data_IF_509900484594
#
_entry.id   IF_509900484594
#
_cell.length_a   1.000
_cell.length_b   1.000
_cell.length_c   1.000
_cell.angle_alpha   90.00
_cell.angle_beta   90.00
_cell.angle_gamma   90.00
#
_symmetry.space_group_name_H-M   'P 1'
#
loop_
_entity.id
_entity.type
_entity.pdbx_description
1 polymer ?
#
# COMPACT_ATOMS: atom_id res chain seq x y z
N UNK A 1 -22.88 2.42 30.36
CA UNK A 1 -23.42 2.01 29.25
C UNK A 1 -22.82 1.12 28.49
N UNK A 2 -22.47 -0.34 28.97
CA UNK A 2 -21.63 -1.41 27.89
C UNK A 2 -22.03 -1.70 26.83
N UNK A 3 -21.51 -1.55 25.65
CA UNK A 3 -21.88 -1.69 24.34
C UNK A 3 -21.35 -3.07 23.82
N UNK A 4 -22.22 -4.31 24.06
CA UNK A 4 -22.21 -5.24 23.74
C UNK A 4 -22.77 -5.66 22.19
N UNK A 5 -21.27 -5.23 21.35
CA UNK A 5 -21.79 -5.63 19.82
C UNK A 5 -22.06 -7.10 19.82
N UNK A 6 -22.80 -7.49 18.82
CA UNK A 6 -23.49 -8.36 18.20
C UNK A 6 -22.53 -8.76 17.21
N UNK A 7 -22.04 -9.83 16.56
CA UNK A 7 -20.93 -9.69 15.86
C UNK A 7 -21.95 -10.78 15.00
N UNK A 8 -22.53 -10.46 13.66
CA UNK A 8 -22.84 -11.53 12.66
C UNK A 8 -21.37 -11.84 11.97
N UNK A 9 -21.94 -12.95 11.80
CA UNK A 9 -20.62 -14.21 11.12
C UNK A 9 -20.16 -13.36 9.80
N UNK A 10 -20.68 -12.54 9.19
CA UNK A 10 -19.93 -11.85 7.49
C UNK A 10 -19.62 -10.54 8.05
N UNK A 11 -19.17 -9.73 8.93
CA UNK A 11 -19.48 -8.47 8.91
C UNK A 11 -18.48 -7.69 9.83
N UNK A 12 -16.79 -8.01 9.57
CA UNK A 12 -16.04 -7.72 10.59
C UNK A 12 -14.95 -6.80 10.00
N UNK A 13 -14.98 -6.19 8.56
CA UNK A 13 -14.28 -5.39 7.69
C UNK A 13 -14.46 -4.11 8.59
N UNK A 14 -15.52 -3.60 9.19
CA UNK A 14 -15.80 -2.35 9.23
C UNK A 14 -15.26 -1.81 10.53
N UNK A 15 -15.22 -2.95 11.68
CA UNK A 15 -14.44 -2.01 12.71
C UNK A 15 -12.95 -1.86 12.99
N UNK A 16 -12.18 -2.83 11.60
CA UNK A 16 -10.59 -2.77 12.17
C UNK A 16 -9.75 -1.47 11.41
N UNK A 17 -10.69 -0.63 10.40
CA UNK A 17 -10.32 0.37 10.08
C UNK A 17 -10.35 1.75 10.40
N UNK A 18 -11.68 1.64 10.84
CA UNK A 18 -12.42 2.84 11.61
C UNK A 18 -11.55 3.32 13.26
N UNK A 19 -10.64 2.09 14.04
CA UNK A 19 -10.46 1.54 14.89
C UNK A 19 -9.69 2.41 15.10
N UNK A 20 -8.39 2.33 13.76
CA UNK A 20 -7.01 2.90 13.38
C UNK A 20 -6.93 4.28 13.92
N UNK A 21 -7.62 5.69 13.57
CA UNK A 21 -7.13 6.52 13.85
C UNK A 21 -8.28 7.38 15.30
N UNK A 22 -8.90 6.31 15.95
CA UNK A 22 -9.88 6.83 17.28
C UNK A 22 -9.19 6.74 18.56
N UNK A 23 -8.33 5.98 18.66
CA UNK A 23 -7.97 5.62 20.10
C UNK A 23 -6.89 6.74 20.39
N UNK A 24 -6.67 7.42 20.94
CA UNK A 24 -5.63 8.55 21.51
C UNK A 24 -4.82 7.75 23.10
N UNK A 25 -5.47 6.35 23.35
CA UNK A 25 -4.67 5.79 24.36
C UNK A 25 -4.24 4.48 23.88
N UNK A 26 -3.49 3.71 24.97
CA UNK A 26 -2.66 2.47 24.10
C UNK A 26 -3.22 1.61 23.35
N UNK A 27 -2.47 1.21 21.66
CA UNK A 27 -3.67 1.00 21.04
C UNK A 27 -3.11 -0.79 20.88
N UNK A 28 -2.25 -0.99 21.71
CA UNK A 28 -2.00 -2.79 21.47
C UNK A 28 -2.28 -3.94 21.90
N UNK A 29 -3.33 -3.63 22.65
CA UNK A 29 -3.85 -5.60 22.94
C UNK A 29 -5.17 -5.41 21.81
N UNK A 30 -6.07 -4.23 21.29
CA UNK A 30 -6.89 -4.24 20.30
C UNK A 30 -6.75 -4.43 18.93
N UNK A 31 -5.61 -4.23 18.45
CA UNK A 31 -4.76 -4.61 17.64
C UNK A 31 -4.46 -5.67 17.20
N UNK A 32 -4.09 -6.88 17.80
CA UNK A 32 -3.42 -7.27 18.66
C UNK A 32 -4.80 -8.69 17.97
N UNK A 33 -6.14 -8.62 19.35
CA UNK A 33 -6.88 -9.26 19.03
C UNK A 33 -7.43 -9.21 17.39
N UNK A 34 -7.64 -8.23 17.27
CA UNK A 34 -7.97 -7.56 15.50
C UNK A 34 -7.48 -8.67 14.35
N UNK A 35 -6.47 -8.57 14.57
CA UNK A 35 -5.46 -8.79 13.21
C UNK A 35 -5.16 -10.66 14.12
N UNK A 36 -5.03 -11.02 14.45
CA UNK A 36 -5.54 -12.78 15.48
C UNK A 36 -6.60 -13.02 14.55
N UNK A 37 -7.93 -12.05 15.07
CA UNK A 37 -9.15 -12.76 14.31
C UNK A 37 -9.30 -12.49 12.75
N UNK A 38 -8.74 -11.56 11.85
CA UNK A 38 -8.49 -11.77 10.34
C UNK A 38 -7.65 -12.45 10.10
N UNK A 39 -6.52 -12.67 10.97
CA UNK A 39 -5.82 -14.26 10.45
C UNK A 39 -6.52 -15.49 10.22
N UNK A 40 -7.23 -15.45 11.48
CA UNK A 40 -7.94 -16.81 10.93
C UNK A 40 -8.97 -16.64 10.32
N UNK A 41 -9.52 -15.86 10.42
CA UNK A 41 -10.61 -15.47 8.92
C UNK A 41 -10.19 -15.62 7.60
N UNK A 42 -9.05 -15.17 7.43
CA UNK A 42 -8.40 -15.14 6.14
C UNK A 42 -8.10 -16.99 5.66
N UNK A 43 -7.51 -17.44 7.24
CA UNK A 43 -7.25 -18.82 6.80
C UNK A 43 -8.23 -19.87 6.27
N UNK A 44 -9.70 -19.09 7.09
CA UNK A 44 -10.97 -19.72 6.86
C UNK A 44 -11.37 -19.58 5.54
N UNK A 45 -11.13 -18.29 4.96
CA UNK A 45 -11.77 -17.67 3.54
C UNK A 45 -11.12 -18.52 2.57
N UNK A 46 -9.60 -18.45 2.80
CA UNK A 46 -8.32 -19.65 1.54
C UNK A 46 -9.26 -20.95 1.26
N UNK A 47 -9.56 -21.58 2.35
CA UNK A 47 -10.84 -22.99 2.64
C UNK A 47 -12.20 -22.74 2.08
N UNK A 48 -12.77 -21.51 2.18
CA UNK A 48 -14.21 -21.89 2.41
C UNK A 48 -14.90 -20.74 1.59
N UNK A 49 -14.73 -19.71 1.38
CA UNK A 49 -14.98 -18.09 1.24
C UNK A 49 -14.30 -17.60 -0.16
N UNK A 50 -14.02 -18.42 -0.68
CA UNK A 50 -13.41 -18.10 -2.12
C UNK A 50 -12.31 -16.75 -2.62
N UNK A 51 -11.32 -16.85 -3.90
CA UNK A 51 -9.90 -16.48 -3.49
C UNK A 51 -10.23 -14.85 -3.35
N UNK A 52 -11.43 -13.92 -3.96
CA UNK A 52 -11.68 -12.99 -3.61
C UNK A 52 -11.58 -12.34 -1.93
N UNK A 53 -12.18 -12.77 -1.20
CA UNK A 53 -12.48 -12.57 0.06
C UNK A 53 -11.25 -12.90 0.87
N UNK A 54 -10.54 -14.02 0.64
CA UNK A 54 -9.15 -13.79 0.99
C UNK A 54 -8.05 -12.85 0.67
N UNK A 55 -8.18 -12.24 -0.64
CA UNK A 55 -7.20 -10.97 -1.01
C UNK A 55 -7.65 -10.01 -0.19
N UNK A 56 -9.21 -9.91 0.04
CA UNK A 56 -9.40 -8.68 0.67
C UNK A 56 -9.07 -8.52 2.12
N UNK A 57 -9.10 -9.60 2.70
CA UNK A 57 -8.74 -9.76 4.18
C UNK A 57 -7.03 -9.76 4.43
N UNK A 58 -6.47 -10.49 3.72
CA UNK A 58 -5.33 -9.73 3.17
C UNK A 58 -4.30 -8.74 2.65
N UNK A 59 -5.34 -8.05 2.20
CA UNK A 59 -5.38 -6.47 2.02
C UNK A 59 -5.20 -5.66 3.47
N UNK A 60 -6.31 -6.28 3.94
CA UNK A 60 -6.64 -5.05 5.22
C UNK A 60 -5.35 -5.75 6.31
N UNK A 61 -4.80 -6.94 6.07
CA UNK A 61 -4.08 -7.14 7.49
C UNK A 61 -2.72 -6.47 7.01
N UNK A 62 -2.26 -6.67 5.80
CA UNK A 62 -1.22 -6.16 5.28
C UNK A 62 -1.45 -4.09 5.19
N UNK A 63 -1.95 -3.48 4.98
CA UNK A 63 -2.36 -1.88 5.98
C UNK A 63 -1.63 -1.79 6.77
N UNK A 64 -2.80 -2.53 7.67
CA UNK A 64 -2.66 -2.28 9.44
C UNK A 64 -1.10 -2.51 9.41
N UNK A 65 -0.51 -3.77 9.11
CA UNK A 65 0.64 -4.01 9.67
C UNK A 65 1.79 -3.09 9.00
N UNK A 66 2.25 -2.53 8.09
CA UNK A 66 2.93 -1.72 7.29
C UNK A 66 2.51 -0.28 8.31
N UNK A 67 1.34 0.00 8.00
CA UNK A 67 0.91 1.92 8.07
C UNK A 67 2.00 2.70 9.37
N UNK A 68 2.16 1.60 10.61
CA UNK A 68 2.90 2.83 11.67
C UNK A 68 4.08 2.92 10.86
N UNK A 69 4.50 2.07 9.84
CA UNK A 69 5.99 2.08 9.52
C UNK A 69 6.15 3.28 7.88
N UNK A 70 4.84 3.05 7.47
CA UNK A 70 4.84 4.07 6.39
C UNK A 70 4.69 5.46 6.75
N UNK A 71 3.49 5.67 7.65
CA UNK A 71 3.81 6.85 8.55
C UNK A 71 5.03 7.72 8.59
N UNK A 72 5.96 6.90 9.14
CA UNK A 72 6.93 7.17 9.56
C UNK A 72 8.20 7.24 8.73
N UNK A 73 7.95 6.50 7.73
CA UNK A 73 9.08 6.63 6.61
C UNK A 73 7.95 8.35 5.77
N UNK A 74 6.75 8.36 4.99
CA UNK A 74 6.05 9.91 4.72
C UNK A 74 6.56 10.77 5.15
N UNK A 75 6.84 10.90 7.02
CA UNK A 75 6.48 12.09 7.93
C UNK A 75 8.55 12.02 7.61
N UNK A 76 9.19 11.33 7.32
CA UNK A 76 10.63 11.56 7.63
C UNK A 76 10.99 12.50 5.73
N UNK A 77 10.42 11.60 4.74
CA UNK A 77 10.56 11.52 3.80
C UNK A 77 10.04 13.07 3.15
N UNK A 78 8.75 13.72 3.61
CA UNK A 78 8.73 15.26 4.10
C UNK A 78 9.15 15.89 4.60
N UNK A 79 10.27 15.79 5.45
CA UNK A 79 10.75 16.53 6.96
C UNK A 79 12.04 16.79 5.90
N UNK A 80 12.49 18.27 5.63
CA UNK A 80 13.65 18.29 4.99
C UNK A 80 15.19 18.49 5.70
N UNK A 81 14.92 17.78 7.65
CA UNK A 81 16.15 18.32 7.73
C UNK A 81 16.39 16.45 8.11
N UNK A 82 15.40 15.77 7.81
CA UNK A 82 15.38 14.25 7.99
C UNK A 82 15.27 13.30 6.74
N UNK A 83 15.67 13.88 5.59
CA UNK A 83 15.15 12.92 4.10
C UNK A 83 16.61 12.28 4.39
N UNK A 84 17.58 13.20 4.92
CA UNK A 84 19.07 12.15 4.45
C UNK A 84 18.94 10.70 5.48
N UNK A 85 18.11 10.21 6.29
CA UNK A 85 18.44 9.13 6.83
C UNK A 85 17.43 8.35 6.45
N UNK A 86 18.39 7.48 6.00
CA UNK A 86 17.96 5.80 5.08
C UNK A 86 17.36 4.99 5.54
N UNK A 87 16.08 4.90 5.66
CA UNK A 87 14.61 3.91 6.00
C UNK A 87 14.23 3.46 4.74
N UNK A 88 14.58 2.29 4.02
CA UNK A 88 14.22 1.75 2.76
C UNK A 88 12.70 1.41 3.38
N UNK A 89 11.74 1.55 2.49
CA UNK A 89 10.82 0.69 2.16
C UNK A 89 10.71 -1.00 2.99
N UNK A 90 9.36 -1.42 3.14
CA UNK A 90 9.64 -3.07 3.29
C UNK A 90 8.88 -3.43 2.40
N UNK A 91 8.83 -4.70 2.26
CA UNK A 91 7.55 -5.46 1.58
C UNK A 91 6.72 -5.79 2.47
N UNK A 92 5.65 -6.04 1.59
CA UNK A 92 4.09 -6.28 2.33
C UNK A 92 4.11 -7.60 3.45
N UNK A 93 4.84 -8.78 2.97
CA UNK A 93 5.19 -10.09 3.48
C UNK A 93 6.30 -10.07 4.82
N UNK A 94 7.47 -8.61 4.49
CA UNK A 94 7.98 -8.56 5.71
C UNK A 94 7.21 -7.60 6.75
N UNK A 95 6.35 -6.67 6.90
CA UNK A 95 5.36 -5.97 7.38
C UNK A 95 4.46 -7.11 8.15
N UNK A 96 3.64 -8.42 7.77
CA UNK A 96 3.14 -9.11 8.30
C UNK A 96 3.74 -9.98 8.76
N UNK A 97 5.36 -10.61 8.49
CA UNK A 97 5.88 -11.42 9.29
C UNK A 97 6.59 -10.83 10.42
N UNK A 98 6.40 -9.66 10.38
CA UNK A 98 7.16 -8.62 11.69
C UNK A 98 5.70 -8.52 12.72
N UNK A 99 4.91 -8.15 12.57
CA UNK A 99 3.52 -8.47 13.24
C UNK A 99 3.31 -9.87 13.43
N UNK A 100 3.25 -10.72 13.15
CA UNK A 100 3.29 -12.38 13.50
C UNK A 100 4.07 -12.61 14.18
N UNK A 101 5.21 -12.22 13.93
CA UNK A 101 6.22 -12.70 15.07
C UNK A 101 6.95 -11.91 15.81
N UNK A 102 6.18 -10.74 16.18
CA UNK A 102 6.63 -9.70 17.24
C UNK A 102 6.93 -10.55 18.91
N UNK A 103 5.63 -11.75 19.28
CA UNK A 103 6.26 -12.03 20.23
C UNK A 103 6.58 -13.74 19.98
N UNK A 104 6.87 -14.47 19.16
CA UNK A 104 7.40 -15.75 19.04
C UNK A 104 9.10 -15.67 19.12
N UNK A 105 9.72 -15.88 20.03
CA UNK A 105 11.01 -16.15 20.12
C UNK A 105 12.15 -15.32 19.38
N UNK A 106 12.90 -14.86 20.48
CA UNK A 106 14.08 -14.46 20.25
C UNK A 106 15.23 -14.77 19.42
N UNK A 107 15.06 -15.95 19.12
CA UNK A 107 16.50 -17.24 18.75
C UNK A 107 15.90 -17.68 17.38
N UNK A 108 15.94 -16.92 16.65
CA UNK A 108 15.46 -17.25 14.90
C UNK A 108 16.65 -17.20 14.11
N UNK A 109 17.49 -18.11 13.30
CA UNK A 109 18.79 -17.83 12.70
C UNK A 109 18.14 -16.80 11.51
N UNK A 110 19.39 -16.37 10.70
CA UNK A 110 19.12 -15.91 9.38
C UNK A 110 18.45 -16.18 8.76
N UNK A 111 18.59 -17.18 8.61
CA UNK A 111 17.72 -18.52 7.17
C UNK A 111 16.79 -18.73 7.85
N UNK A 112 16.35 -19.45 8.99
CA UNK A 112 14.70 -19.11 9.38
C UNK A 112 13.66 -18.41 8.77
N UNK A 113 14.37 -16.56 9.40
CA UNK A 113 13.64 -15.68 9.01
C UNK A 113 13.59 -15.36 7.62
N UNK A 114 14.43 -15.93 6.72
CA UNK A 114 14.65 -15.76 4.86
C UNK A 114 13.42 -16.52 4.59
N UNK A 115 13.59 -18.37 4.99
CA UNK A 115 12.28 -19.03 4.54
C UNK A 115 10.94 -18.84 4.88
N UNK A 116 10.60 -18.03 6.14
CA UNK A 116 9.46 -17.82 6.30
C UNK A 116 9.43 -15.99 5.30
N UNK A 117 9.92 -15.20 5.26
CA UNK A 117 9.67 -14.37 4.25
C UNK A 117 9.39 -14.78 2.99
N UNK A 118 10.28 -15.52 2.32
CA UNK A 118 10.12 -16.81 1.13
C UNK A 118 8.77 -17.36 1.17
N UNK A 119 8.31 -17.65 2.33
CA UNK A 119 6.74 -18.70 2.47
C UNK A 119 5.52 -16.95 2.01
N UNK A 120 5.46 -16.12 3.00
CA UNK A 120 4.88 -14.95 3.58
C UNK A 120 4.71 -14.23 1.68
N UNK A 121 5.89 -14.06 0.98
CA UNK A 121 5.95 -13.63 -0.59
C UNK A 121 4.83 -14.64 -1.09
N UNK A 122 5.01 -15.86 -1.30
CA UNK A 122 4.31 -17.64 -1.85
C UNK A 122 3.00 -16.99 -1.67
N UNK A 123 2.54 -16.64 -0.75
CA UNK A 123 1.24 -16.45 0.06
C UNK A 123 0.32 -15.25 -0.36
N UNK A 124 1.52 -14.08 -0.34
CA UNK A 124 0.40 -12.63 -1.07
C UNK A 124 0.48 -12.79 -2.77
N UNK A 125 1.93 -13.52 -3.66
CA UNK A 125 1.86 -13.58 -4.66
C UNK A 125 0.56 -14.21 -5.13
N UNK A 126 0.14 -15.94 -4.56
CA UNK A 126 -0.62 -16.30 -4.56
C UNK A 126 -1.90 -15.86 -4.81
N UNK A 127 -2.30 -15.31 -3.72
CA UNK A 127 -3.62 -14.87 -3.00
C UNK A 127 -3.53 -13.25 -3.98
N UNK A 128 -2.95 -12.50 -4.26
CA UNK A 128 -2.94 -11.31 -5.23
C UNK A 128 -3.25 -11.21 -6.85
N UNK A 129 -2.32 -12.78 -6.98
CA UNK A 129 -2.26 -12.70 -8.37
C UNK A 129 -3.54 -12.68 -9.51
N UNK A 130 -4.41 -13.03 -8.66
CA UNK A 130 -5.71 -13.26 -9.63
C UNK A 130 -6.56 -11.88 -9.64
N UNK A 131 -5.98 -10.54 -8.80
CA UNK A 131 -6.53 -9.94 -8.35
C UNK A 131 -5.63 -8.63 -9.22
N UNK A 132 -3.99 -9.19 -9.49
CA UNK A 132 -3.85 -7.97 -10.27
C UNK A 132 -3.44 -8.06 -11.53
N UNK A 133 -4.19 -9.43 -11.86
CA UNK A 133 -4.21 -10.02 -13.26
C UNK A 133 -5.70 -9.24 -13.71
N UNK A 134 -6.59 -9.26 -13.07
CA UNK A 134 -7.51 -8.77 -13.31
C UNK A 134 -7.88 -6.85 -13.14
N UNK A 135 -6.70 -6.52 -12.90
CA UNK A 135 -6.20 -4.81 -12.94
C UNK A 135 -5.53 -4.54 -13.61
N UNK A 136 -4.83 -5.70 -14.46
CA UNK A 136 -3.82 -5.25 -15.44
C UNK A 136 -3.00 -4.72 -14.94
N UNK A 137 -1.93 -5.50 -13.87
CA UNK A 137 -1.14 -5.51 -13.01
C UNK A 137 0.02 -6.22 -13.07
N UNK A 138 1.37 -6.26 -13.59
CA UNK A 138 2.20 -7.82 -13.34
C UNK A 138 2.28 -8.14 -12.14
N UNK A 139 2.20 -9.28 -12.45
CA UNK A 139 1.98 -10.44 -11.12
C UNK A 139 3.44 -10.12 -10.29
N UNK A 140 4.41 -9.68 -11.01
CA UNK A 140 5.87 -9.38 -10.36
C UNK A 140 6.04 -8.04 -10.16
N UNK A 141 6.30 -7.48 -8.55
CA UNK A 141 6.82 -6.07 -8.91
C UNK A 141 8.10 -5.68 -10.12
N UNK A 142 7.42 -4.86 -10.67
CA UNK A 142 8.63 -4.41 -12.03
C UNK A 142 9.76 -3.64 -11.45
N UNK A 143 9.62 -2.95 -10.46
CA UNK A 143 10.88 -2.02 -9.58
C UNK A 143 10.81 -2.35 -8.06
N UNK A 144 10.64 -4.02 -7.59
CA UNK A 144 10.81 -4.20 -6.58
C UNK A 144 12.29 -3.53 -5.61
N UNK A 145 13.06 -3.48 -5.93
CA UNK A 145 14.34 -3.54 -5.17
C UNK A 145 15.23 -2.28 -6.82
N UNK A 146 16.03 -1.21 -5.85
CA UNK A 146 16.92 -0.45 -6.71
C UNK A 146 18.71 -1.09 -6.17
N UNK A 147 19.38 -1.02 -7.33
CA UNK A 147 20.20 -1.75 -7.10
C UNK A 147 21.28 -0.95 -6.95
N UNK A 148 22.22 -0.10 -5.52
CA UNK A 148 23.06 0.99 -6.14
C UNK A 148 24.33 0.43 -6.25
N UNK A 149 25.20 0.37 -7.24
CA UNK A 149 26.65 0.21 -7.70
C UNK A 149 27.53 1.10 -6.68
N UNK A 150 28.41 0.59 -5.14
CA UNK A 150 29.00 1.05 -4.79
C UNK A 150 30.22 0.84 -5.05
N UNK A 151 31.17 1.08 -4.21
CA UNK A 151 33.00 1.22 -4.48
C UNK A 151 33.22 -0.20 -4.14
N UNK A 152 32.45 -0.60 -3.05
CA UNK A 152 33.09 -2.31 -2.90
C UNK A 152 32.64 -3.02 -3.79
N UNK A 153 31.18 -2.84 -4.56
CA UNK A 153 31.17 -3.34 -5.82
C UNK A 153 32.04 -3.08 -7.12
N UNK A 154 32.87 -1.68 -7.19
CA UNK A 154 33.80 -1.77 -8.23
C UNK A 154 34.60 -2.33 -7.52
N UNK A 155 35.42 -1.84 -6.39
CA UNK A 155 36.64 -2.43 -5.56
C UNK A 155 36.56 -4.28 -5.62
N UNK A 156 35.67 -5.34 -5.81
CA UNK A 156 35.36 -6.64 -5.79
C UNK A 156 35.63 -7.49 -7.23
N UNK A 157 36.12 -6.81 -8.39
CA UNK A 157 36.50 -7.02 -8.91
C UNK A 157 38.19 -6.58 -9.69
N UNK A 158 39.31 -7.33 -10.33
CA UNK A 158 40.48 -6.68 -10.74
C UNK A 158 40.44 -6.82 -12.12
N UNK A 159 39.06 -7.27 -13.02
CA UNK A 159 39.68 -6.93 -14.25
C UNK A 159 39.07 -5.34 -14.61
N UNK A 160 39.81 -4.65 -15.52
CA UNK A 160 39.54 -3.21 -16.14
C UNK A 160 38.40 -3.57 -16.71
N UNK A 161 37.96 -3.98 -17.43
CA UNK A 161 37.36 -4.09 -18.02
C UNK A 161 35.35 -4.29 -17.67
N UNK A 162 35.43 -5.27 -16.81
CA UNK A 162 34.59 -5.33 -15.77
C UNK A 162 34.39 -4.05 -14.97
N UNK A 163 35.58 -3.48 -14.14
CA UNK A 163 35.48 -2.46 -13.61
C UNK A 163 35.04 -0.73 -14.25
N UNK A 164 35.41 -0.91 -15.38
CA UNK A 164 35.15 0.17 -16.51
C UNK A 164 33.31 0.18 -16.72
N UNK A 165 32.74 -1.52 -16.73
CA UNK A 165 31.52 -1.34 -17.17
C UNK A 165 30.67 -0.71 -15.92
N UNK A 166 31.03 -1.59 -14.66
CA UNK A 166 30.64 -1.02 -13.14
C UNK A 166 30.94 0.66 -12.88
N UNK A 167 31.44 0.99 -13.19
CA UNK A 167 31.87 2.55 -13.53
C UNK A 167 31.22 3.26 -14.29
N UNK A 168 30.58 2.50 -15.19
CA UNK A 168 29.74 3.44 -16.28
C UNK A 168 28.09 3.31 -15.79
N UNK A 169 28.12 1.85 -15.21
CA UNK A 169 26.87 2.01 -14.07
C UNK A 169 26.51 3.03 -13.37
N UNK A 170 27.22 3.24 -12.54
CA UNK A 170 26.89 4.47 -12.13
C UNK A 170 26.74 6.14 -11.83
N UNK A 171 27.26 6.03 -13.15
CA UNK A 171 27.03 7.23 -14.21
C UNK A 171 25.65 7.49 -14.65
N UNK A 172 24.74 6.39 -14.55
CA UNK A 172 23.64 6.18 -15.03
C UNK A 172 22.13 6.31 -14.06
N UNK A 173 22.64 6.09 -12.70
CA UNK A 173 21.89 5.74 -11.25
C UNK A 173 21.83 4.27 -10.97
N UNK A 174 21.00 4.11 -9.77
CA UNK A 174 21.08 2.44 -9.43
C UNK A 174 20.51 1.53 -10.78
N UNK A 175 20.30 0.36 -10.77
CA UNK A 175 20.32 -0.46 -11.43
C UNK A 175 18.84 -0.94 -10.80
N UNK A 176 18.00 -0.75 -11.82
CA UNK A 176 16.39 -1.46 -11.32
C UNK A 176 16.41 -2.83 -11.58
N UNK A 177 15.25 -3.25 -10.91
CA UNK A 177 15.04 -4.90 -10.94
C UNK A 177 14.75 -5.19 -12.48
N UNK A 178 14.13 -4.62 -12.74
CA UNK A 178 13.85 -5.15 -14.43
C UNK A 178 15.15 -4.84 -15.58
N UNK A 179 15.78 -4.43 -14.67
CA UNK A 179 17.45 -4.29 -15.38
C UNK A 179 18.44 -5.57 -15.50
N UNK A 180 18.06 -6.19 -14.23
CA UNK A 180 18.93 -6.61 -13.51
C UNK A 180 19.86 -7.96 -14.35
N UNK A 181 18.80 -8.70 -14.59
CA UNK A 181 19.18 -9.64 -15.58
C UNK A 181 19.98 -9.77 -16.89
N UNK A 182 19.81 -8.43 -17.49
CA UNK A 182 20.77 -7.52 -18.59
C UNK A 182 21.67 -7.63 -18.52
N UNK A 183 22.49 -6.97 -16.88
CA UNK A 183 23.58 -6.48 -16.06
C UNK A 183 24.15 -7.37 -16.07
N UNK A 184 23.27 -8.51 -14.97
CA UNK A 184 24.24 -9.64 -14.31
C UNK A 184 24.86 -10.82 -15.89
N UNK A 185 24.10 -10.49 -16.74
CA UNK A 185 24.16 -11.66 -18.30
C UNK A 185 25.63 -10.52 -18.82
N UNK A 186 25.75 -9.09 -18.72
CA UNK A 186 26.87 -8.62 -19.58
C UNK A 186 27.84 -8.47 -18.62
N UNK A 187 27.75 -8.45 -17.52
CA UNK A 187 28.87 -8.67 -16.22
C UNK A 187 29.78 -9.98 -16.16
N UNK A 188 28.42 -10.97 -16.70
CA UNK A 188 29.34 -12.39 -17.19
C UNK A 188 29.77 -12.51 -18.46
N UNK A 189 29.38 -11.67 -19.48
CA UNK A 189 30.39 -11.56 -20.96
C UNK A 189 31.48 -11.16 -20.69
N UNK A 190 31.90 -10.28 -19.97
CA UNK A 190 32.86 -9.30 -19.75
C UNK A 190 34.21 -9.89 -18.59
N UNK A 191 33.67 -10.21 -17.96
CA UNK A 191 34.48 -11.02 -17.05
C UNK A 191 34.72 -12.53 -16.81
N UNK A 192 36.04 -12.83 -16.08
CA UNK A 192 36.18 -14.29 -15.85
C UNK A 192 34.82 -14.54 -14.61
N UNK A 193 34.59 -16.08 -15.28
CA UNK A 193 33.19 -16.71 -14.43
C UNK A 193 33.58 -16.45 -13.05
N UNK A 194 34.79 -16.94 -12.07
CA UNK A 194 34.73 -16.41 -11.04
C UNK A 194 34.02 -14.94 -10.57
N UNK A 195 35.31 -14.04 -10.97
CA UNK A 195 35.11 -12.57 -11.16
C UNK A 195 33.46 -11.92 -11.42
N UNK A 196 33.11 -12.16 -11.68
CA UNK A 196 31.54 -11.93 -12.91
C UNK A 196 30.73 -12.61 -11.53
N UNK A 197 30.69 -13.99 -11.05
CA UNK A 197 29.81 -14.15 -10.07
C UNK A 197 29.86 -13.12 -8.51
N UNK A 198 31.21 -13.23 -8.31
CA UNK A 198 31.22 -11.96 -7.04
C UNK A 198 30.24 -10.85 -7.39
N UNK A 199 31.31 -10.44 -8.28
CA UNK A 199 30.56 -8.99 -8.80
C UNK A 199 28.85 -8.88 -8.42
N UNK A 200 28.66 -10.32 -9.20
CA UNK A 200 27.05 -10.23 -9.30
C UNK A 200 26.39 -10.64 -7.52
N UNK A 201 27.02 -11.55 -7.28
CA UNK A 201 26.69 -11.78 -5.48
C UNK A 201 26.67 -10.40 -4.61
N UNK A 202 27.61 -9.82 -5.11
CA UNK A 202 27.65 -8.37 -3.93
C UNK A 202 26.78 -7.12 -4.34
N UNK A 203 26.36 -7.17 -5.71
CA UNK A 203 25.42 -6.32 -6.33
C UNK A 203 23.93 -6.90 -6.00
N UNK A 204 23.86 -7.60 -6.33
CA UNK A 204 22.83 -8.37 -5.38
C UNK A 204 22.42 -8.17 -4.05
N UNK A 205 23.26 -8.26 -3.25
CA UNK A 205 23.35 -8.27 -2.08
C UNK A 205 22.88 -6.66 -1.22
N UNK A 206 23.78 -5.61 -2.47
CA UNK A 206 23.10 -4.54 -1.95
C UNK A 206 21.89 -3.90 -2.60
N UNK A 207 20.71 -4.65 -3.08
CA UNK A 207 19.41 -4.00 -2.91
C UNK A 207 19.09 -3.41 -2.12
N UNK A 208 18.57 -2.54 -2.62
CA UNK A 208 17.41 -1.27 -1.63
C UNK A 208 16.39 -0.64 -1.68
N UNK A 209 15.33 -0.16 -1.31
CA UNK A 209 13.96 0.25 -2.06
C UNK A 209 13.68 1.66 -1.44
N UNK A 210 14.82 2.45 -1.53
CA UNK A 210 14.79 4.01 -1.33
C UNK A 210 14.36 4.69 -2.47
N UNK A 211 13.98 4.11 -3.47
CA UNK A 211 13.62 4.61 -4.44
C UNK A 211 11.74 4.43 -4.53
N UNK A 212 11.56 3.78 -4.06
CA UNK A 212 9.70 3.66 -3.88
C UNK A 212 8.93 4.77 -3.23
N UNK A 213 7.99 5.02 -3.46
CA UNK A 213 7.31 6.22 -2.90
C UNK A 213 6.71 5.48 -1.46
N UNK A 214 6.34 6.28 -0.45
CA UNK A 214 5.63 5.51 0.62
C UNK A 214 4.24 5.73 0.73
N UNK A 215 3.36 4.94 0.87
CA UNK A 215 1.78 5.43 0.83
C UNK A 215 1.55 5.22 2.53
N UNK A 216 1.30 5.95 2.90
CA UNK A 216 0.38 5.80 4.40
C UNK A 216 -1.73 6.22 3.70
N UNK A 217 -2.01 5.34 4.56
CA UNK A 217 -3.47 5.62 4.13
C UNK A 217 -3.80 6.76 6.12
N UNK A 218 -4.57 7.66 5.85
CA UNK A 218 -5.18 8.18 6.86
C UNK A 218 -6.43 8.15 7.13
N UNK A 219 -7.25 8.14 8.14
CA UNK A 219 -8.85 8.10 8.60
C UNK A 219 -8.82 10.18 8.91
N UNK A 220 -9.04 11.04 8.43
CA UNK A 220 -9.68 12.26 9.28
C UNK A 220 -11.35 12.17 9.17
N UNK A 221 -12.02 12.35 10.07
CA UNK A 221 -13.61 11.87 10.00
C UNK A 221 -14.08 10.43 9.12
N UNK A 222 -15.17 11.21 8.28
CA UNK A 222 -15.79 10.03 7.34
C UNK A 222 -15.11 9.33 6.41
N UNK A 223 -13.79 10.03 5.40
CA UNK A 223 -13.17 10.15 4.45
C UNK A 223 -11.91 9.57 4.68
N UNK A 224 -11.31 8.64 4.41
CA UNK A 224 -10.52 7.67 4.24
C UNK A 224 -9.55 8.66 3.30
N UNK A 225 -7.66 8.83 3.48
CA UNK A 225 -7.34 9.58 2.57
C UNK A 225 -5.78 9.16 2.15
N UNK A 226 -4.97 8.94 0.85
CA UNK A 226 -4.53 8.50 0.31
C UNK A 226 -2.96 9.26 0.79
N UNK A 227 -2.10 9.29 1.25
CA UNK A 227 -0.99 10.13 1.32
C UNK A 227 -0.27 9.34 0.66
N UNK A 228 0.99 10.04 -0.33
CA UNK A 228 1.90 9.08 -1.77
C UNK A 228 3.01 10.17 -1.55
N UNK A 229 3.96 10.04 -0.72
CA UNK A 229 5.23 10.67 -1.14
C UNK A 229 6.42 10.49 -1.89
N UNK A 230 7.37 10.75 -2.33
CA UNK A 230 7.94 9.94 -3.58
C UNK A 230 9.44 10.79 -2.92
N UNK A 231 10.46 10.04 -3.21
CA UNK A 231 11.89 9.91 -2.96
C UNK A 231 12.33 11.57 -2.85
N UNK A 232 12.28 12.67 -3.72
CA UNK A 232 12.08 13.43 -3.88
C UNK A 232 11.30 14.74 -3.09
N UNK A 233 10.47 14.01 -1.86
CA UNK A 233 9.32 14.64 -0.44
C UNK A 233 8.45 15.38 -1.67
N UNK A 234 8.35 15.04 -2.59
CA UNK A 234 6.93 15.75 -3.34
C UNK A 234 5.65 14.64 -2.16
N UNK A 235 4.92 15.49 -1.73
CA UNK A 235 3.25 15.01 -1.23
C UNK A 235 2.43 14.87 -2.49
N UNK A 236 1.48 14.02 -2.48
CA UNK A 236 0.33 13.80 -3.02
C UNK A 236 -0.37 13.24 -2.22
N UNK A 237 -1.33 14.11 -1.82
CA UNK A 237 -2.54 13.53 -0.83
C UNK A 237 -4.06 13.32 -1.83
N UNK A 238 -4.74 12.89 -1.34
CA UNK A 238 -6.02 12.26 -2.27
C UNK A 238 -7.19 11.45 -1.42
N UNK A 239 -8.07 11.81 -1.39
CA UNK A 239 -9.62 10.69 -0.71
C UNK A 239 -9.08 9.70 -1.73
N UNK A 240 -9.57 8.67 -0.95
CA UNK A 240 -9.73 7.28 -0.90
C UNK A 240 -9.80 6.71 -2.18
N UNK A 241 -11.22 7.43 -2.45
CA UNK A 241 -11.76 7.05 -3.88
C UNK A 241 -11.41 7.28 -5.31
N UNK A 242 -10.37 8.30 -4.58
CA UNK A 242 -9.37 8.78 -6.24
C UNK A 242 -8.70 8.06 -6.42
N UNK A 243 -8.07 7.40 -5.26
CA UNK A 243 -6.84 6.36 -5.43
C UNK A 243 -7.26 5.13 -6.10
N UNK A 244 -8.89 4.46 -5.38
CA UNK A 244 -9.43 3.48 -6.15
C UNK A 244 -9.46 3.79 -8.02
N UNK A 245 -10.07 4.47 -8.09
CA UNK A 245 -10.37 5.11 -9.51
C UNK A 245 -9.10 4.94 -10.20
N UNK A 246 -7.89 5.22 -10.02
CA UNK A 246 -6.45 5.21 -10.49
C UNK A 246 -6.40 4.12 -10.62
N UNK A 247 -6.39 3.20 -10.10
CA UNK A 247 -5.99 1.61 -9.87
C UNK A 247 -7.47 0.69 -11.07
N UNK A 248 -8.37 1.35 -10.60
CA UNK A 248 -9.35 0.65 -11.18
C UNK A 248 -9.24 0.97 -13.25
N UNK A 249 -8.99 2.24 -13.12
CA UNK A 249 -8.66 2.74 -14.96
C UNK A 249 -7.07 2.85 -15.01
N UNK A 250 -6.06 1.46 -14.87
CA UNK A 250 -5.04 1.22 -15.37
C UNK A 250 -4.52 1.80 -16.46
N UNK A 251 -3.67 2.84 -17.00
CA UNK A 251 -3.20 3.03 -18.39
C UNK A 251 -3.84 4.23 -18.65
N UNK A 252 -4.95 4.49 -18.40
CA UNK A 252 -5.87 5.90 -18.10
C UNK A 252 -5.71 7.53 -17.53
N UNK A 253 -5.72 8.13 -18.60
CA UNK A 253 -4.95 9.23 -17.66
C UNK A 253 -6.51 10.15 -16.96
N UNK A 254 -6.59 10.20 -15.74
CA UNK A 254 -7.96 11.13 -15.17
C UNK A 254 -7.34 12.38 -14.63
N UNK A 255 -8.29 13.36 -14.49
CA UNK A 255 -8.28 14.78 -13.97
C UNK A 255 -8.63 14.54 -12.43
N UNK A 256 -7.58 14.03 -11.58
CA UNK A 256 -7.78 13.42 -10.62
C UNK A 256 -8.49 14.28 -9.21
N UNK A 257 -8.50 15.32 -9.72
CA UNK A 257 -9.20 16.65 -8.78
C UNK A 257 -10.86 16.14 -9.13
N UNK A 258 -11.08 15.86 -10.45
CA UNK A 258 -12.73 15.85 -11.20
C UNK A 258 -13.15 14.36 -11.28
N UNK A 259 -12.44 13.20 -10.99
CA UNK A 259 -12.87 12.39 -10.01
C UNK A 259 -14.20 12.44 -8.86
N UNK A 260 -15.11 11.96 -9.28
CA UNK A 260 -16.14 11.53 -8.09
C UNK A 260 -16.95 13.04 -7.46
N UNK A 261 -17.12 14.08 -8.14
CA UNK A 261 -17.64 15.36 -7.41
C UNK A 261 -18.78 15.68 -6.67
N UNK A 262 -19.58 13.68 -6.21
CA UNK A 262 -20.72 14.09 -5.68
C UNK A 262 -20.62 13.52 -4.47
N UNK A 263 -20.31 14.31 -3.55
CA UNK A 263 -20.48 13.72 -1.87
C UNK A 263 -21.42 14.47 -1.34
N UNK A 264 -22.37 13.59 -0.27
CA UNK A 264 -24.02 13.93 -0.15
C UNK A 264 -23.78 15.50 0.79
N UNK A 265 -22.68 15.97 1.43
CA UNK A 265 -22.86 17.45 2.14
C UNK A 265 -21.95 18.13 1.26
N UNK A 266 -21.86 18.40 0.15
CA UNK A 266 -21.39 19.77 -0.03
C UNK A 266 -20.39 20.47 -0.16
N UNK A 267 -19.07 19.52 0.40
CA UNK A 267 -17.84 19.81 0.31
C UNK A 267 -16.67 18.52 -0.27
N UNK A 268 -16.27 19.10 -1.37
CA UNK A 268 -15.09 18.14 -1.96
C UNK A 268 -14.22 18.43 -1.46
N UNK A 269 -13.53 17.08 -0.75
CA UNK A 269 -11.62 16.92 -0.02
C UNK A 269 -11.19 17.04 -1.70
N UNK A 270 -10.44 18.34 -1.80
CA UNK A 270 -9.41 18.77 -2.96
C UNK A 270 -7.98 17.61 -2.96
N UNK A 271 -7.68 17.35 -3.67
CA UNK A 271 -6.00 17.20 -4.09
C UNK A 271 -5.16 17.90 -3.68
N UNK A 272 -4.01 17.36 -2.80
CA UNK A 272 -3.36 17.99 -1.90
C UNK A 272 -2.24 17.82 -2.91
N UNK A 273 -1.22 18.92 -3.22
CA UNK A 273 0.27 18.71 -3.56
C UNK A 273 0.81 19.70 -3.17
N UNK A 274 2.11 19.16 -2.50
CA UNK A 274 3.23 20.42 -1.81
C UNK A 274 4.14 20.77 -2.76
N UNK A 275 3.46 21.44 -4.05
CA UNK A 275 4.46 21.57 -4.98
C UNK A 275 4.37 23.68 -4.27
N UNK A 276 5.60 24.30 -4.92
CA UNK A 276 5.10 25.91 -4.70
C UNK A 276 4.71 26.83 -5.99
N UNK A 277 4.41 25.98 -6.68
CA UNK A 277 3.35 26.90 -7.76
C UNK A 277 1.50 26.38 -7.23
N UNK A 278 0.57 27.55 -7.86
CA UNK A 278 -0.43 27.40 -7.66
C UNK A 278 -1.32 26.17 -9.35
N UNK A 279 -1.57 25.07 -8.64
CA UNK A 279 -2.17 24.23 -9.95
C UNK A 279 -3.77 23.81 -9.52
N UNK A 280 -4.04 24.46 -10.81
CA UNK A 280 -5.54 24.45 -11.09
C UNK A 280 -6.15 22.77 -11.13
N UNK A 281 -5.52 22.04 -12.46
CA UNK A 281 -5.97 20.69 -12.35
C UNK A 281 -4.54 19.83 -12.17
N UNK A 282 -4.99 19.07 -11.20
CA UNK A 282 -4.10 17.94 -11.32
C UNK A 282 -4.81 16.75 -12.06
N UNK A 283 -3.93 16.19 -13.34
CA UNK A 283 -4.62 14.69 -13.80
C UNK A 283 -3.10 13.85 -13.55
N UNK A 284 -3.70 12.39 -13.28
CA UNK A 284 -2.76 11.23 -13.31
C UNK A 284 -3.09 10.06 -14.51
N UNK A 285 -1.66 9.72 -14.40
CA UNK A 285 -2.43 7.88 -14.57
C UNK A 285 -1.64 7.21 -13.88
N UNK A 286 -1.79 6.07 -14.24
CA UNK A 286 -1.10 4.90 -13.05
C UNK A 286 -0.66 4.10 -14.19
N UNK A 287 0.54 3.58 -14.47
CA UNK A 287 1.32 2.91 -15.40
C UNK A 287 1.94 1.61 -14.83
N UNK A 288 0.72 0.66 -15.40
CA UNK A 288 1.27 -0.69 -15.03
C UNK A 288 2.77 -1.33 -15.03
N UNK A 289 3.55 -1.08 -16.35
CA UNK A 289 4.21 -2.04 -16.72
C UNK A 289 5.45 -1.11 -15.59
N UNK A 290 5.16 -0.25 -14.84
CA UNK A 290 6.84 0.35 -14.20
C UNK A 290 6.05 0.43 -12.67
N UNK A 291 4.85 -0.03 -12.25
CA UNK A 291 4.08 0.38 -11.40
C UNK A 291 4.23 2.29 -10.68
N UNK A 292 3.92 2.87 -11.76
CA UNK A 292 4.26 4.44 -11.52
C UNK A 292 3.35 4.80 -11.75
N UNK A 293 2.44 5.83 -10.56
CA UNK A 293 1.76 7.10 -10.42
C UNK A 293 2.46 8.05 -11.32
N UNK A 294 1.99 8.85 -12.43
CA UNK A 294 2.29 9.58 -12.92
C UNK A 294 1.51 10.76 -12.74
N UNK A 295 1.52 11.68 -11.91
CA UNK A 295 0.64 13.17 -11.82
C UNK A 295 1.43 14.66 -12.50
N UNK A 296 0.72 14.87 -13.40
CA UNK A 296 1.17 16.64 -13.90
C UNK A 296 -0.15 17.52 -13.32
N UNK A 297 0.50 18.61 -13.03
CA UNK A 297 -0.50 19.92 -12.54
C UNK A 297 -0.69 20.89 -13.79
N UNK A 298 -1.34 21.09 -13.86
CA UNK A 298 -1.80 22.07 -15.27
C UNK A 298 -2.10 23.52 -14.72
N UNK A 299 -1.17 24.45 -15.68
CA UNK A 299 -1.85 25.88 -15.37
C UNK A 299 -2.95 26.35 -15.27
N UNK A 300 -3.50 27.38 -14.47
CA UNK A 300 -4.90 27.53 -14.72
C UNK A 300 -5.69 28.21 -15.58
N UNK A 301 -4.85 28.72 -16.27
CA UNK A 301 -4.85 29.99 -17.79
C UNK A 301 -4.81 29.12 -19.04
N UNK A 302 -3.72 28.51 -19.21
CA UNK A 302 -2.82 27.94 -20.39
C UNK A 302 -3.03 26.65 -20.90
N UNK A 303 -3.64 25.73 -19.35
CA UNK A 303 -3.81 24.53 -19.42
C UNK A 303 -2.37 23.42 -19.89
N UNK A 304 -1.32 24.24 -19.59
CA UNK A 304 -0.14 23.67 -20.15
C UNK A 304 0.64 23.16 -18.94
N UNK A 305 1.46 22.17 -18.98
CA UNK A 305 2.01 21.51 -17.81
C UNK A 305 3.01 22.25 -17.28
N UNK A 306 2.27 22.84 -15.85
CA UNK A 306 3.09 23.57 -14.78
C UNK A 306 3.94 22.80 -13.93
N UNK A 307 3.87 21.34 -13.95
CA UNK A 307 4.42 20.40 -13.08
C UNK A 307 4.02 19.07 -13.62
N UNK A 308 5.30 18.45 -13.34
CA UNK A 308 5.16 16.64 -13.95
C UNK A 308 6.14 16.26 -12.56
N UNK A 309 5.33 14.99 -11.85
CA UNK A 309 6.23 14.35 -11.40
C UNK A 309 5.69 12.48 -11.04
N UNK A 310 6.51 12.03 -10.53
CA UNK A 310 5.91 10.47 -10.71
C UNK A 310 6.33 9.99 -9.55
N UNK A 311 5.30 8.95 -8.77
CA UNK A 311 5.60 8.13 -7.67
C UNK A 311 5.70 6.65 -7.80
N UNK A 312 6.96 6.18 -7.95
CA UNK A 312 7.23 4.67 -8.20
C UNK A 312 6.42 3.64 -6.62
N UNK A 313 5.46 3.11 -7.05
CA UNK A 313 5.02 2.47 -6.12
C UNK A 313 5.33 1.25 -5.97
N UNK A 314 5.15 0.89 -4.99
CA UNK A 314 5.36 -1.01 -4.24
C UNK A 314 4.21 -1.46 -5.20
N UNK A 315 3.63 -2.34 -6.61
CA UNK A 315 2.90 -2.99 -6.90
C UNK A 315 1.73 -3.72 -5.82
N UNK A 316 2.46 -4.39 -4.62
CA UNK A 316 2.00 -5.32 -3.61
C UNK A 316 0.89 -4.30 -2.76
N UNK A 317 2.00 -3.80 -2.37
CA UNK A 317 1.69 -2.45 -1.27
C UNK A 317 -0.09 -1.19 -1.76
N UNK A 318 0.22 -0.86 -2.98
CA UNK A 318 -0.51 -0.37 -3.70
C UNK A 318 -2.15 -1.18 -3.73
N UNK A 319 -1.79 -2.30 -4.12
CA UNK A 319 -2.90 -3.49 -4.46
C UNK A 319 -3.53 -3.33 -3.07
N UNK A 320 -2.89 -3.48 -2.05
CA UNK A 320 -3.30 -4.28 -0.65
C UNK A 320 -4.04 -2.87 -0.45
N UNK A 321 -3.78 -1.84 -0.63
CA UNK A 321 -4.16 -0.35 0.01
C UNK A 321 -5.17 -0.52 -0.91
N UNK A 322 -5.83 -0.49 -2.37
CA UNK A 322 -6.88 -0.57 -2.89
C UNK A 322 -7.34 -1.41 -2.37
N UNK A 323 -7.37 -2.27 -2.41
CA UNK A 323 -8.36 -3.48 -1.69
C UNK A 323 -8.62 -3.37 -0.31
N UNK A 324 -8.40 -2.52 0.43
CA UNK A 324 -8.79 -2.62 1.76
C UNK A 324 -9.61 -1.26 1.57
N UNK A 325 -9.36 -0.35 1.01
CA UNK A 325 -10.17 0.77 0.86
C UNK A 325 -11.48 0.45 0.37
N UNK A 326 -11.27 -0.11 -0.86
CA UNK A 326 -12.73 -0.81 -1.67
C UNK A 326 -13.61 -1.63 -0.69
N UNK A 327 -12.63 -2.19 0.17
CA UNK A 327 -13.63 -3.14 1.09
C UNK A 327 -14.51 -2.61 2.31
N UNK A 328 -13.54 -1.05 2.96
CA UNK A 328 -13.93 -0.70 3.64
C UNK A 328 -15.41 0.67 3.31
N UNK A 329 -15.11 0.70 1.85
CA UNK A 329 -16.43 1.41 1.16
C UNK A 329 -17.31 0.50 1.13
N UNK A 330 -17.15 -1.18 0.70
CA UNK A 330 -18.23 -1.40 0.73
C UNK A 330 -18.89 -1.82 1.80
N UNK A 331 -18.18 -2.33 2.89
CA UNK A 331 -18.73 -2.44 4.00
C UNK A 331 -19.59 -1.45 4.89
N UNK A 332 -19.03 -0.38 4.52
CA UNK A 332 -19.62 0.98 5.39
C UNK A 332 -21.11 0.79 4.40
N UNK A 333 -21.15 1.42 2.74
CA UNK A 333 -22.38 0.89 2.09
C UNK A 333 -23.06 -0.01 2.78
N UNK A 334 -22.77 -1.14 2.82
CA UNK A 334 -24.11 -2.50 3.44
C UNK A 334 -24.60 -1.81 4.81
N UNK A 335 -23.49 -1.34 5.74
CA UNK A 335 -23.68 -0.91 7.17
C UNK A 335 -24.81 0.01 6.75
N UNK A 336 -24.62 0.86 6.18
CA UNK A 336 -25.66 2.92 5.80
C UNK A 336 -26.70 1.76 5.36
N UNK A 337 -27.19 0.69 4.60
CA UNK A 337 -28.35 -0.04 4.41
C UNK A 337 -28.93 -0.75 5.17
N UNK A 338 -28.02 -1.57 6.35
CA UNK A 338 -28.82 -1.95 6.97
C UNK A 338 -29.19 -1.30 8.50
N UNK A 339 -28.72 -0.20 8.46
CA UNK A 339 -29.37 0.58 9.66
C UNK A 339 -30.43 1.44 8.91
N UNK A 340 -30.54 1.82 7.67
CA UNK A 340 -31.81 2.44 6.78
C UNK A 340 -32.95 1.30 7.28
N UNK A 341 -32.66 -0.01 6.73
CA UNK A 341 -33.58 -1.15 6.87
C UNK A 341 -34.18 -1.23 8.30
N UNK A 342 -32.62 -1.21 9.21
CA UNK A 342 -33.35 -1.10 10.91
C UNK A 342 -33.99 -0.41 11.46
N UNK A 343 -34.06 1.24 10.84
CA UNK A 343 -34.43 2.39 10.86
C UNK A 343 -36.36 2.42 10.63
N UNK A 344 -36.34 1.65 8.84
CA UNK A 344 -37.79 1.50 8.86
C UNK A 344 -38.54 0.49 9.24
N UNK A 345 -37.74 -0.09 9.81
CA UNK A 345 -38.64 -1.94 10.67
C UNK A 345 -39.11 -0.91 12.25
N UNK A 346 -38.42 -0.19 12.43
CA UNK A 346 -38.65 0.13 13.87
C UNK A 346 -39.95 1.13 13.68
N UNK A 347 -40.51 1.49 13.32
CA UNK A 347 -41.64 2.43 12.32
C UNK A 347 -42.60 1.52 12.90
N UNK A 348 -42.85 0.09 13.06
CA UNK A 348 -43.72 -0.84 14.03
C UNK A 348 -43.29 -0.56 15.82
N UNK A 349 -43.57 0.30 16.43
CA UNK A 349 -43.60 0.87 17.91
C UNK A 349 -43.70 -0.98 18.82
N UNK A 350 -42.77 -1.76 18.84
CA UNK A 350 -43.08 -2.63 19.60
C UNK A 350 -43.39 -3.04 21.10
N UNK A 351 -44.05 -1.76 21.38
CA UNK A 351 -44.63 -1.58 22.63
C UNK A 351 -46.56 -1.44 22.52
N UNK A 352 -47.05 -0.88 21.11
CA UNK A 352 -48.15 -0.40 20.69
C UNK A 352 -49.00 -1.51 21.09
N UNK A 353 -48.63 -2.97 21.30
CA UNK A 353 -49.60 -3.62 21.74
C UNK A 353 -50.27 -3.59 23.52
N UNK A 354 -48.84 -3.18 24.03
CA UNK A 354 -49.31 -2.91 25.40
C UNK A 354 -50.04 -1.32 25.78
N UNK A 355 -50.06 -0.70 25.20
CA UNK A 355 -51.15 0.58 24.74
C UNK A 355 -52.46 0.50 24.57
N UNK A 356 -53.01 -0.68 23.95
CA UNK A 356 -54.11 -1.31 23.43
C UNK A 356 -54.82 -1.86 24.69
N UNK A 357 -53.76 -2.03 26.13
CA UNK A 357 -54.38 -3.40 26.59
C UNK A 357 -54.61 -1.60 27.95
N UNK A 358 -55.69 -1.14 27.83
CA UNK A 358 -56.44 -0.44 28.62
C UNK A 358 -56.70 -1.34 29.96
N UNK A 359 -56.45 -1.40 30.88
CA UNK A 359 -57.40 -1.99 31.94
C UNK A 359 -58.78 -1.87 32.08
N UNK A 360 -59.04 -2.40 31.58
CA UNK A 360 -61.25 -2.61 31.34
C UNK A 360 -61.44 -2.87 33.39
N UNK A 361 -62.03 -1.45 33.30
CA UNK A 361 -62.45 -1.25 34.88
C UNK A 361 -62.03 -2.47 36.04
#
# INVERSE_FOLDING_TARGET
>A
MDSIFWLADDGVGLMVLELVPFLGTPPYRWKRVAVADLALRFRDAQRFNGAQVAAELLAVLAVIASEPEQRELVARKSGRRVRQIKLGGQPVSWHLRRMMNRDATPYRTKGDLRVLDEEFDSVVAKTMGAIKAALGLPVVNPVAYSYPVSDDVIASTTNPDLRNHLMSLTGGGPVMTGQMDVVCNRIRDIGPADDAEQVIEMLLAGGIREHLSAVSVSAKGRNPWVTIVNPKGIILKLPARKFEALIDDVGQTKRIGEIDTRDINGGLPEVEINVPMEIKVVAGHYESATSTLHVVGLAERTLEVAFSTSFLLDADSAVCVYLALRRQRLDRQRFERLMDEAETKLSVDPFRHLQDRRPDS
#
